data_IF_349744645122
#
_entry.id   IF_349744645122
#
_cell.length_a   1.000
_cell.length_b   1.000
_cell.length_c   1.000
_cell.angle_alpha   90.00
_cell.angle_beta   90.00
_cell.angle_gamma   90.00
#
_symmetry.space_group_name_H-M   'P 1'
#
loop_
_entity.id
_entity.type
_entity.pdbx_description
1 polymer ?
#
# COMPACT_ATOMS: atom_id res chain seq x y z
N UNK A 1 -34.37 -49.08 -46.29
CA UNK A 1 -35.20 -47.45 -46.64
C UNK A 1 -36.01 -47.50 -46.04
N UNK A 2 -36.30 -46.15 -45.16
CA UNK A 2 -37.75 -45.66 -44.71
C UNK A 2 -38.36 -46.18 -43.46
N UNK A 3 -38.78 -45.98 -42.15
CA UNK A 3 -39.47 -44.78 -41.54
C UNK A 3 -41.22 -44.98 -41.59
N UNK A 4 -42.10 -45.34 -41.04
CA UNK A 4 -42.61 -44.57 -39.74
C UNK A 4 -43.69 -45.12 -39.60
N UNK A 5 -43.95 -45.23 -38.35
CA UNK A 5 -45.98 -44.87 -37.17
C UNK A 5 -45.67 -45.07 -35.89
N UNK A 6 -45.79 -44.12 -35.05
CA UNK A 6 -46.06 -43.37 -34.45
C UNK A 6 -47.00 -44.27 -33.17
N UNK A 7 -47.11 -44.46 -31.90
CA UNK A 7 -48.36 -43.78 -31.09
C UNK A 7 -47.68 -43.55 -29.70
N UNK A 8 -47.64 -42.25 -29.45
CA UNK A 8 -48.76 -42.00 -28.03
C UNK A 8 -48.01 -43.07 -26.85
N UNK A 9 -47.44 -42.01 -25.79
CA UNK A 9 -47.27 -42.40 -24.68
C UNK A 9 -47.63 -41.05 -23.95
N UNK A 10 -48.60 -40.77 -23.16
CA UNK A 10 -49.11 -39.73 -22.23
C UNK A 10 -48.37 -39.27 -21.24
N UNK A 11 -48.14 -37.90 -21.17
CA UNK A 11 -48.43 -37.12 -20.22
C UNK A 11 -48.40 -37.89 -18.86
N UNK A 12 -47.33 -38.07 -18.12
CA UNK A 12 -46.95 -38.04 -16.57
C UNK A 12 -46.24 -36.88 -16.07
N UNK A 13 -46.46 -35.98 -16.38
CA UNK A 13 -45.79 -34.66 -14.94
C UNK A 13 -46.15 -35.00 -13.86
N UNK A 14 -45.06 -35.89 -13.20
CA UNK A 14 -44.63 -35.92 -11.93
C UNK A 14 -44.29 -34.49 -11.17
N UNK A 15 -45.11 -33.96 -10.00
CA UNK A 15 -43.97 -32.94 -9.52
C UNK A 15 -43.28 -33.14 -8.23
N UNK A 16 -42.34 -34.24 -8.90
CA UNK A 16 -41.15 -34.74 -8.00
C UNK A 16 -41.00 -33.12 -7.03
N UNK A 17 -41.82 -32.70 -6.00
CA UNK A 17 -41.13 -31.83 -4.79
C UNK A 17 -39.32 -32.02 -4.76
N UNK A 18 -38.96 -30.90 -4.39
CA UNK A 18 -37.98 -30.99 -3.84
C UNK A 18 -38.24 -31.42 -2.67
N UNK A 19 -37.26 -32.66 -2.53
CA UNK A 19 -36.19 -33.46 -1.39
C UNK A 19 -35.12 -32.52 -1.11
N UNK A 20 -34.98 -31.45 -0.64
CA UNK A 20 -33.47 -30.89 -0.52
C UNK A 20 -32.82 -31.86 0.30
N UNK A 21 -31.75 -32.54 -0.04
CA UNK A 21 -30.82 -33.26 0.83
C UNK A 21 -30.30 -31.96 1.67
N UNK A 22 -30.44 -32.22 3.31
CA UNK A 22 -30.16 -31.45 4.12
C UNK A 22 -28.55 -31.39 3.50
N UNK A 23 -27.87 -30.46 3.29
CA UNK A 23 -26.31 -30.34 3.04
C UNK A 23 -25.76 -31.17 4.64
N UNK A 24 -24.95 -32.38 4.37
CA UNK A 24 -23.86 -32.73 5.31
C UNK A 24 -23.29 -31.24 5.57
N UNK A 25 -22.40 -31.48 6.52
CA UNK A 25 -21.54 -30.56 7.02
C UNK A 25 -20.45 -30.43 5.83
N UNK A 26 -20.13 -29.51 5.36
CA UNK A 26 -19.13 -29.77 4.49
C UNK A 26 -17.67 -30.30 5.11
N UNK A 27 -17.47 -31.65 4.56
CA UNK A 27 -16.28 -32.37 5.30
C UNK A 27 -14.85 -31.39 5.29
N UNK A 28 -15.13 -30.82 6.84
CA UNK A 28 -13.81 -30.05 7.15
C UNK A 28 -12.65 -30.76 6.41
N UNK A 29 -11.69 -29.98 5.84
CA UNK A 29 -11.07 -30.76 4.86
C UNK A 29 -9.68 -31.15 6.69
N UNK A 30 -10.11 -32.75 6.16
CA UNK A 30 -9.17 -33.53 7.17
C UNK A 30 -8.02 -33.33 7.59
N UNK A 31 -7.74 -32.31 8.79
CA UNK A 31 -6.63 -31.52 9.36
C UNK A 31 -6.12 -32.68 9.68
N UNK A 32 -4.27 -32.56 9.16
CA UNK A 32 -3.44 -34.12 9.54
C UNK A 32 -3.10 -33.64 10.60
N UNK A 33 -3.30 -34.31 11.89
CA UNK A 33 -2.68 -34.25 12.72
C UNK A 33 -1.38 -34.46 12.82
N UNK A 34 -0.46 -33.50 13.64
CA UNK A 34 1.33 -33.74 13.63
C UNK A 34 1.76 -34.77 13.87
N UNK A 35 1.14 -36.09 14.73
CA UNK A 35 1.57 -37.40 14.48
C UNK A 35 1.23 -38.30 12.99
N UNK A 36 0.35 -38.34 12.66
CA UNK A 36 -0.01 -39.17 11.26
C UNK A 36 0.65 -38.08 10.05
N UNK A 37 0.78 -36.80 9.91
CA UNK A 37 1.55 -35.82 8.81
C UNK A 37 3.67 -36.93 9.46
N UNK A 38 3.60 -37.20 10.52
CA UNK A 38 5.32 -37.58 10.94
C UNK A 38 4.96 -39.08 10.27
N UNK A 39 4.00 -40.11 10.45
CA UNK A 39 4.08 -41.01 10.03
C UNK A 39 4.05 -41.34 8.69
N UNK A 40 3.70 -40.39 7.85
CA UNK A 40 3.14 -40.49 6.37
C UNK A 40 5.06 -40.22 6.05
N UNK A 41 5.07 -39.11 6.21
CA UNK A 41 6.81 -38.43 5.94
C UNK A 41 7.69 -39.74 6.40
N UNK A 42 7.95 -40.42 7.41
CA UNK A 42 8.39 -41.62 8.04
C UNK A 42 8.58 -42.63 6.54
N UNK A 43 7.11 -43.01 6.51
CA UNK A 43 6.50 -44.06 5.69
C UNK A 43 7.57 -43.37 3.78
N UNK A 44 6.78 -42.08 3.73
CA UNK A 44 7.69 -41.91 2.26
C UNK A 44 9.13 -42.31 1.97
N UNK A 45 9.68 -41.71 3.33
CA UNK A 45 11.23 -42.06 3.82
C UNK A 45 12.13 -43.01 3.60
N UNK A 46 11.03 -43.88 3.82
CA UNK A 46 11.51 -45.76 4.09
C UNK A 46 11.32 -46.00 2.47
N UNK A 47 10.33 -45.89 1.83
CA UNK A 47 9.68 -46.28 0.44
C UNK A 47 11.01 -45.87 -0.39
N UNK A 48 11.54 -44.70 -0.15
CA UNK A 48 12.66 -43.81 -0.93
C UNK A 48 13.69 -44.28 -0.74
N UNK A 49 14.14 -44.97 0.55
CA UNK A 49 15.30 -45.13 0.67
C UNK A 49 15.39 -47.02 0.35
N UNK A 50 14.86 -47.37 0.52
CA UNK A 50 14.31 -49.09 -0.21
C UNK A 50 14.54 -48.71 -1.63
N UNK A 51 14.04 -47.75 -2.32
CA UNK A 51 13.94 -47.50 -3.64
C UNK A 51 15.85 -47.12 -4.27
N UNK A 52 16.05 -46.11 -3.60
CA UNK A 52 17.62 -46.17 -3.77
C UNK A 52 18.24 -47.37 -4.07
N UNK A 53 18.01 -48.24 -2.67
CA UNK A 53 19.24 -49.61 -2.19
C UNK A 53 18.84 -50.42 -3.61
N UNK A 54 16.95 -50.41 -4.10
CA UNK A 54 16.92 -51.59 -5.21
C UNK A 54 17.88 -50.71 -6.70
N UNK A 55 17.80 -49.14 -6.53
CA UNK A 55 18.63 -48.96 -7.94
C UNK A 55 20.08 -49.55 -7.76
N UNK A 56 20.52 -48.99 -6.45
CA UNK A 56 22.28 -49.66 -6.51
C UNK A 56 22.33 -50.52 -6.62
N UNK A 57 21.65 -51.59 -5.85
CA UNK A 57 22.05 -53.26 -6.17
C UNK A 57 21.90 -53.16 -7.81
N UNK A 58 20.52 -52.48 -8.52
CA UNK A 58 20.56 -53.07 -9.74
C UNK A 58 21.87 -52.77 -10.52
N UNK A 59 22.17 -51.33 -10.05
CA UNK A 59 23.29 -50.96 -11.38
C UNK A 59 24.71 -51.68 -10.51
N UNK A 60 24.57 -52.36 -9.41
CA UNK A 60 25.84 -53.30 -9.34
C UNK A 60 26.04 -54.85 -9.82
N UNK A 61 24.33 -55.38 -9.99
CA UNK A 61 24.31 -56.29 -10.63
C UNK A 61 24.63 -56.57 -12.15
N UNK A 62 23.95 -55.35 -12.75
CA UNK A 62 24.42 -54.90 -14.31
C UNK A 62 25.71 -55.06 -14.48
N UNK A 63 26.78 -54.23 -13.67
CA UNK A 63 28.25 -54.25 -14.02
C UNK A 63 29.07 -55.14 -13.63
N UNK A 64 28.59 -55.85 -12.73
CA UNK A 64 28.99 -57.49 -12.42
C UNK A 64 28.98 -58.30 -13.55
N UNK A 65 27.32 -58.22 -13.69
CA UNK A 65 27.28 -58.85 -15.10
C UNK A 65 27.35 -59.11 -16.41
N UNK A 66 27.90 -57.99 -17.02
CA UNK A 66 28.77 -57.26 -18.25
C UNK A 66 29.98 -57.92 -18.74
N UNK A 67 30.78 -58.17 -17.48
CA UNK A 67 32.25 -58.72 -18.01
C UNK A 67 31.95 -60.24 -17.71
N UNK A 68 30.51 -60.46 -16.71
CA UNK A 68 30.55 -62.22 -16.67
C UNK A 68 30.17 -62.54 -18.25
N UNK A 69 29.24 -61.89 -18.77
CA UNK A 69 28.42 -61.91 -19.92
C UNK A 69 29.66 -62.23 -20.97
N UNK A 70 30.71 -61.79 -21.28
CA UNK A 70 31.49 -61.84 -22.25
C UNK A 70 32.44 -63.48 -22.16
N UNK A 71 32.25 -63.61 -21.18
CA UNK A 71 33.10 -64.97 -21.09
C UNK A 71 32.00 -66.15 -21.37
N UNK A 72 31.09 -66.30 -21.49
CA UNK A 72 29.96 -67.21 -22.18
C UNK A 72 30.22 -67.26 -23.87
N UNK A 73 29.70 -68.16 -23.90
CA UNK A 73 29.33 -68.87 -25.28
C UNK A 73 28.32 -68.09 -26.35
N UNK A 74 27.36 -67.73 -25.35
CA UNK A 74 26.27 -66.61 -26.28
C UNK A 74 25.76 -65.32 -25.61
N UNK A 75 27.07 -64.41 -25.72
CA UNK A 75 26.89 -63.25 -25.17
C UNK A 75 25.92 -62.23 -25.47
N UNK A 76 25.31 -62.29 -26.38
CA UNK A 76 24.10 -61.58 -27.23
C UNK A 76 23.00 -61.92 -25.87
N UNK A 77 22.59 -63.29 -25.70
CA UNK A 77 21.93 -63.47 -25.13
C UNK A 77 21.67 -63.20 -23.92
N UNK A 78 23.16 -63.69 -22.90
CA UNK A 78 23.28 -63.13 -21.53
C UNK A 78 23.34 -61.20 -21.33
N UNK A 79 23.22 -60.99 -22.18
CA UNK A 79 23.76 -59.40 -22.49
C UNK A 79 21.71 -58.94 -22.19
N UNK A 80 21.42 -59.66 -23.34
CA UNK A 80 19.75 -59.04 -22.78
C UNK A 80 19.05 -59.62 -21.83
N UNK A 81 19.45 -60.99 -21.09
CA UNK A 81 19.14 -61.29 -20.28
C UNK A 81 18.93 -60.07 -18.54
N UNK A 82 20.73 -60.16 -18.26
CA UNK A 82 21.11 -59.03 -17.62
C UNK A 82 20.48 -57.36 -18.16
N UNK A 83 19.95 -57.17 -18.67
CA UNK A 83 19.30 -55.70 -19.34
C UNK A 83 17.87 -55.89 -18.98
N UNK A 84 17.37 -57.34 -19.10
CA UNK A 84 15.81 -57.13 -18.52
C UNK A 84 15.60 -57.37 -17.19
N UNK A 85 16.45 -58.04 -16.81
CA UNK A 85 16.60 -58.27 -15.06
C UNK A 85 16.50 -56.25 -14.38
N UNK A 86 17.62 -55.75 -15.83
CA UNK A 86 18.15 -54.30 -14.78
C UNK A 86 16.93 -53.72 -15.04
N UNK A 87 16.64 -53.42 -15.92
CA UNK A 87 15.24 -52.82 -16.78
C UNK A 87 14.19 -52.93 -15.44
N UNK A 88 13.85 -54.50 -15.17
CA UNK A 88 12.88 -54.34 -14.27
C UNK A 88 12.94 -54.45 -12.74
N UNK A 89 14.25 -54.83 -11.88
CA UNK A 89 14.37 -54.35 -11.15
C UNK A 89 14.53 -52.45 -10.69
N UNK A 90 15.19 -51.86 -11.89
CA UNK A 90 14.25 -50.26 -11.84
C UNK A 90 13.14 -50.07 -11.86
N UNK A 91 12.09 -50.64 -12.85
CA UNK A 91 11.02 -50.49 -13.23
C UNK A 91 10.38 -50.65 -11.50
N UNK A 92 10.23 -51.60 -11.00
CA UNK A 92 10.51 -52.25 -9.60
C UNK A 92 10.63 -50.98 -8.43
N UNK A 93 11.85 -50.49 -8.32
CA UNK A 93 12.45 -49.37 -7.47
C UNK A 93 11.23 -47.75 -7.98
N UNK A 94 11.26 -47.60 -8.92
CA UNK A 94 10.58 -46.50 -9.47
C UNK A 94 8.80 -46.56 -8.98
N UNK A 95 8.49 -47.61 -8.69
CA UNK A 95 6.81 -47.80 -8.16
C UNK A 95 6.83 -47.41 -6.94
N UNK A 96 7.98 -47.87 -6.10
CA UNK A 96 8.33 -47.19 -4.76
C UNK A 96 8.28 -45.99 -4.49
N UNK A 97 9.33 -45.38 -5.63
CA UNK A 97 9.48 -43.65 -5.59
C UNK A 97 8.37 -42.89 -6.05
N UNK A 98 7.46 -43.55 -6.64
CA UNK A 98 5.93 -43.08 -7.29
C UNK A 98 5.37 -43.18 -6.15
N UNK A 99 5.14 -43.67 -5.55
CA UNK A 99 4.34 -44.42 -4.04
C UNK A 99 4.65 -43.04 -2.79
N UNK A 100 6.08 -43.43 -2.76
CA UNK A 100 6.40 -41.95 -1.80
C UNK A 100 5.83 -40.48 -2.42
N UNK A 101 6.33 -40.13 -3.56
CA UNK A 101 5.30 -38.96 -4.18
C UNK A 101 4.27 -38.28 -3.81
N UNK A 102 3.70 -39.81 -3.58
CA UNK A 102 2.32 -39.90 -3.73
C UNK A 102 1.76 -39.58 -1.94
N UNK A 103 2.12 -40.42 -1.35
CA UNK A 103 1.92 -39.96 -0.15
C UNK A 103 2.65 -38.45 0.11
N UNK A 104 4.09 -37.66 -0.08
CA UNK A 104 3.87 -36.69 0.44
C UNK A 104 3.10 -35.24 -0.54
N UNK A 105 2.24 -36.03 -2.01
CA UNK A 105 1.55 -35.23 -2.32
C UNK A 105 0.44 -35.06 -1.42
N UNK A 106 0.04 -36.07 -0.99
CA UNK A 106 -1.55 -36.47 -0.11
C UNK A 106 -0.89 -35.21 1.15
N UNK A 107 0.09 -35.45 1.97
CA UNK A 107 0.57 -34.48 2.92
C UNK A 107 0.58 -32.90 2.73
N UNK A 108 1.45 -32.58 1.74
CA UNK A 108 0.94 -31.39 0.96
C UNK A 108 -0.67 -30.56 0.57
N UNK A 109 -0.76 -31.42 0.26
CA UNK A 109 -2.67 -31.44 -0.14
C UNK A 109 -3.35 -30.84 1.11
N UNK A 110 -3.17 -31.97 1.83
CA UNK A 110 -3.91 -31.75 3.20
C UNK A 110 -3.61 -30.36 4.24
N UNK A 111 -1.94 -30.18 3.89
CA UNK A 111 -1.79 -29.13 4.51
C UNK A 111 -2.01 -27.91 4.16
N UNK A 112 -2.06 -27.97 2.67
CA UNK A 112 -2.58 -26.61 2.48
C UNK A 112 -4.13 -26.30 2.79
N UNK A 113 -4.87 -27.89 2.07
CA UNK A 113 -6.32 -27.48 2.50
C UNK A 113 -6.38 -26.84 3.95
N UNK A 114 -5.85 -27.34 4.69
CA UNK A 114 -6.05 -26.71 6.18
C UNK A 114 -5.85 -25.17 6.61
N UNK A 115 -4.23 -24.79 5.92
CA UNK A 115 -4.16 -23.52 5.53
C UNK A 115 -5.33 -22.42 5.07
N UNK A 116 -5.78 -23.15 3.89
CA UNK A 116 -7.13 -22.74 3.30
C UNK A 116 -7.65 -22.21 3.95
N UNK A 117 -8.48 -22.89 4.74
CA UNK A 117 -9.37 -23.30 6.33
C UNK A 117 -9.13 -22.13 7.00
N UNK A 118 -7.84 -21.96 7.75
CA UNK A 118 -7.23 -21.09 8.45
C UNK A 118 -7.31 -19.52 7.91
N UNK A 119 -7.25 -19.14 6.50
CA UNK A 119 -7.28 -17.90 5.64
C UNK A 119 -8.54 -17.98 6.02
N UNK A 120 -9.44 -18.98 4.95
CA UNK A 120 -10.63 -18.20 5.14
C UNK A 120 -11.69 -17.68 6.35
N UNK A 121 -10.98 -18.14 7.77
CA UNK A 121 -11.84 -18.34 9.19
C UNK A 121 -11.02 -16.41 9.32
N UNK A 122 -9.97 -16.41 9.07
CA UNK A 122 -8.53 -15.42 9.31
C UNK A 122 -9.40 -14.12 8.45
N UNK A 123 -9.91 -14.56 7.36
CA UNK A 123 -9.81 -13.44 6.49
C UNK A 123 -10.56 -12.24 6.77
N UNK A 124 -12.25 -12.69 7.51
CA UNK A 124 -13.41 -11.57 8.26
C UNK A 124 -12.51 -10.73 9.17
N UNK A 125 -11.77 -11.31 9.87
CA UNK A 125 -11.07 -10.82 10.98
C UNK A 125 -10.20 -9.36 10.36
N UNK A 126 -8.93 -9.76 9.46
CA UNK A 126 -7.70 -9.13 9.31
C UNK A 126 -9.12 -7.78 7.91
N UNK A 127 -9.95 -8.25 7.23
CA UNK A 127 -10.97 -7.20 6.71
C UNK A 127 -11.39 -6.28 7.38
N UNK A 128 -12.20 -6.36 8.85
CA UNK A 128 -12.57 -5.76 9.26
C UNK A 128 -11.87 -4.73 10.37
N UNK A 129 -10.41 -5.44 11.23
CA UNK A 129 -9.02 -5.00 11.11
C UNK A 129 -8.92 -3.60 10.62
N UNK A 130 -8.61 -4.22 8.96
CA UNK A 130 -8.28 -3.22 8.50
C UNK A 130 -9.22 -2.30 8.04
N UNK A 131 -10.48 -1.98 7.74
CA UNK A 131 -11.66 -1.36 7.77
C UNK A 131 -11.23 -0.43 8.86
N UNK A 132 -11.32 -0.79 10.37
CA UNK A 132 -10.92 -0.59 11.18
C UNK A 132 -9.89 0.52 11.35
N UNK A 133 -9.25 0.16 11.29
CA UNK A 133 -7.50 1.60 10.98
C UNK A 133 -7.61 2.05 10.03
N UNK A 134 -7.76 2.10 8.44
CA UNK A 134 -8.39 2.97 7.59
C UNK A 134 -9.59 3.66 7.88
N UNK A 135 -10.19 3.40 8.68
CA UNK A 135 -11.48 4.75 8.96
C UNK A 135 -11.07 5.29 10.53
N UNK A 136 -9.76 5.04 11.19
CA UNK A 136 -9.07 5.90 12.08
C UNK A 136 -7.97 6.65 11.64
N UNK A 137 -7.88 6.09 10.67
CA UNK A 137 -6.55 7.00 9.47
C UNK A 137 -7.56 8.38 8.56
N UNK A 138 -8.85 8.03 8.51
CA UNK A 138 -9.32 8.61 7.87
C UNK A 138 -9.94 9.69 8.66
N UNK A 139 -10.39 9.33 10.59
CA UNK A 139 -10.39 10.33 11.21
C UNK A 139 -9.23 11.20 11.29
N UNK A 140 -8.45 10.79 11.64
CA UNK A 140 -6.98 11.65 12.32
C UNK A 140 -7.23 12.41 10.85
N UNK A 141 -6.81 12.37 9.43
CA UNK A 141 -6.51 12.88 8.58
C UNK A 141 -7.82 13.86 8.36
N UNK A 142 -8.69 14.14 9.07
CA UNK A 142 -9.89 14.84 8.84
C UNK A 142 -9.15 16.20 9.95
N UNK A 143 -8.88 15.38 11.09
CA UNK A 143 -9.22 16.40 12.31
C UNK A 143 -7.02 16.89 12.25
N UNK A 144 -6.93 16.81 11.39
CA UNK A 144 -5.19 17.42 10.84
C UNK A 144 -5.81 18.56 9.89
N UNK A 145 -6.49 18.17 9.28
CA UNK A 145 -6.99 19.22 8.21
C UNK A 145 -8.01 20.48 8.57
N UNK A 146 -9.09 20.13 9.66
CA UNK A 146 -9.73 20.89 10.63
C UNK A 146 -9.01 22.23 11.44
N UNK A 147 -7.54 21.28 11.51
CA UNK A 147 -6.53 22.37 12.49
C UNK A 147 -5.55 23.27 11.27
N UNK A 148 -5.83 22.54 10.17
CA UNK A 148 -4.72 23.24 9.74
C UNK A 148 -5.67 24.55 9.04
N UNK A 149 -6.94 24.28 8.81
CA UNK A 149 -8.30 25.28 8.03
C UNK A 149 -8.38 26.37 8.93
N UNK A 150 -8.36 25.95 10.52
CA UNK A 150 -7.88 26.35 12.22
C UNK A 150 -6.96 27.62 11.90
N UNK A 151 -6.02 26.84 12.27
CA UNK A 151 -4.48 27.93 11.74
C UNK A 151 -4.34 28.65 10.56
N UNK A 152 -4.28 28.23 9.26
CA UNK A 152 -4.87 29.10 8.33
C UNK A 152 -5.59 30.28 8.17
N UNK A 153 -6.84 30.08 9.37
CA UNK A 153 -8.07 31.50 9.17
C UNK A 153 -7.07 32.61 10.47
N UNK A 154 -7.03 31.40 11.36
CA UNK A 154 -6.25 33.01 12.88
C UNK A 154 -4.84 33.21 11.94
N UNK A 155 -4.16 33.12 10.95
CA UNK A 155 -2.88 33.93 10.02
C UNK A 155 -3.54 34.47 9.21
N UNK A 156 -4.70 34.22 8.98
CA UNK A 156 -5.33 35.46 8.27
C UNK A 156 -5.69 36.55 8.91
N UNK A 157 -6.58 36.34 10.11
CA UNK A 157 -6.83 36.93 10.95
C UNK A 157 -5.95 38.58 11.59
N UNK A 158 -5.01 37.77 11.85
CA UNK A 158 -3.99 38.22 12.61
C UNK A 158 -2.82 38.62 11.45
N UNK A 159 -3.05 38.19 10.14
CA UNK A 159 -2.41 39.57 9.01
C UNK A 159 -3.09 40.76 8.85
N UNK A 160 -4.49 40.53 8.63
CA UNK A 160 -5.44 41.18 8.53
C UNK A 160 -5.40 42.67 9.83
N UNK A 161 -5.47 41.84 10.73
CA UNK A 161 -5.38 42.97 12.19
C UNK A 161 -3.60 43.73 12.32
N UNK A 162 -3.28 42.90 11.80
CA UNK A 162 -1.67 43.33 11.50
C UNK A 162 -1.50 44.87 10.70
N UNK A 163 -2.26 44.62 9.27
CA UNK A 163 -2.37 45.56 8.19
C UNK A 163 -3.06 46.59 8.84
N UNK A 164 -4.33 46.29 9.54
CA UNK A 164 -5.12 47.07 9.62
C UNK A 164 -4.54 48.26 10.61
N UNK A 165 -3.50 47.45 12.12
CA UNK A 165 -2.94 48.85 12.64
C UNK A 165 -1.35 49.49 11.57
N UNK A 166 -0.99 48.80 11.48
CA UNK A 166 -0.03 49.40 10.11
C UNK A 166 -0.35 50.43 9.46
N UNK A 167 -1.90 50.57 8.40
CA UNK A 167 -2.45 51.80 8.15
C UNK A 167 -3.12 52.62 9.04
N UNK A 168 -3.64 52.40 10.37
CA UNK A 168 -3.59 53.48 10.99
C UNK A 168 -2.96 53.92 12.14
N UNK A 169 -1.61 53.33 12.30
CA UNK A 169 -0.40 53.94 12.53
C UNK A 169 0.64 54.74 11.44
N UNK A 170 0.17 54.64 10.08
CA UNK A 170 0.86 55.35 9.04
C UNK A 170 0.19 56.52 8.73
N UNK A 171 -1.48 56.44 8.97
CA UNK A 171 -2.36 57.68 8.68
C UNK A 171 -2.60 58.66 9.94
N UNK A 172 -1.75 58.55 11.05
CA UNK A 172 -1.67 58.95 12.35
C UNK A 172 -0.10 59.92 12.12
N UNK A 173 0.65 58.67 11.28
CA UNK A 173 2.41 59.62 11.06
C UNK A 173 1.95 60.79 10.22
N UNK A 174 1.39 60.15 9.28
CA UNK A 174 0.84 61.52 8.29
C UNK A 174 0.24 62.39 8.47
N UNK A 175 -1.13 62.54 9.83
CA UNK A 175 -1.40 63.70 10.14
C UNK A 175 -0.95 64.51 11.00
N UNK A 176 0.05 63.88 11.76
CA UNK A 176 1.08 64.68 12.58
C UNK A 176 2.19 65.33 11.56
N UNK A 177 2.48 64.88 10.82
CA UNK A 177 3.44 65.31 9.58
C UNK A 177 2.85 66.39 8.64
N UNK A 178 1.79 66.57 9.00
CA UNK A 178 0.82 67.75 8.52
C UNK A 178 0.65 69.00 9.03
N UNK A 179 0.33 68.41 10.08
CA UNK A 179 0.91 69.39 11.21
C UNK A 179 1.55 69.93 11.68
N UNK A 180 2.42 69.56 11.57
CA UNK A 180 3.94 69.69 11.10
C UNK A 180 4.13 70.57 10.30
N UNK A 181 4.17 70.53 9.37
CA UNK A 181 4.14 71.82 8.18
C UNK A 181 2.87 72.80 8.50
N UNK A 182 1.66 72.55 8.49
CA UNK A 182 0.64 73.53 8.86
C UNK A 182 1.41 74.74 9.51
N UNK A 183 2.09 73.32 10.80
CA UNK A 183 2.65 74.86 12.02
C UNK A 183 4.05 75.86 11.24
N UNK A 184 4.95 74.97 10.87
CA UNK A 184 6.12 75.79 9.82
C UNK A 184 5.55 76.43 9.20
N UNK A 185 4.58 76.52 8.34
CA UNK A 185 4.16 77.39 6.91
C UNK A 185 3.09 78.58 7.81
N UNK A 186 2.63 78.53 9.00
CA UNK A 186 2.37 79.56 9.65
C UNK A 186 3.21 80.37 10.69
N UNK A 187 4.33 79.73 10.64
CA UNK A 187 5.40 80.06 11.15
C UNK A 187 6.25 81.08 10.95
N UNK A 188 6.69 80.59 9.26
CA UNK A 188 7.16 81.55 7.80
C UNK A 188 5.82 82.51 7.79
N UNK A 189 4.86 82.42 7.52
CA UNK A 189 4.01 83.91 7.46
C UNK A 189 3.72 84.42 8.18
N UNK A 190 3.85 84.43 9.50
CA UNK A 190 3.99 85.41 10.72
C UNK A 190 5.74 86.01 10.77
N UNK A 191 6.56 85.30 10.17
CA UNK A 191 8.12 85.97 10.06
C UNK A 191 7.53 86.78 8.76
N UNK A 192 7.43 86.43 7.60
CA UNK A 192 7.43 87.48 6.57
C UNK A 192 6.64 88.48 6.79
N UNK A 193 5.49 88.64 7.68
CA UNK A 193 4.84 89.60 7.76
C UNK A 193 5.14 90.30 9.13
N UNK A 194 5.58 89.69 10.07
CA UNK A 194 7.23 90.98 10.49
C UNK A 194 8.49 91.72 9.82
N UNK A 195 8.91 90.87 9.11
CA UNK A 195 9.95 91.16 7.96
C UNK A 195 9.14 92.45 7.12
N UNK A 196 7.93 92.47 6.33
CA UNK A 196 7.27 93.42 6.40
C UNK A 196 7.14 94.66 7.24
N UNK A 197 6.97 94.28 8.36
CA UNK A 197 6.11 95.39 9.54
C UNK A 197 7.24 96.10 10.00
N UNK A 198 8.59 95.42 10.01
CA UNK A 198 9.74 95.93 10.14
C UNK A 198 10.68 96.91 9.18
N UNK A 199 10.14 96.33 7.92
CA UNK A 199 10.93 96.95 6.57
C UNK A 199 10.22 98.25 6.53
N UNK A 200 8.69 97.99 7.27
CA UNK A 200 7.51 99.68 6.59
C UNK A 200 7.70 100.51 7.93
N UNK A 201 8.45 99.64 8.80
CA UNK A 201 9.07 100.67 10.16
C UNK A 201 10.47 101.36 9.91
N UNK A 202 11.27 100.90 9.22
CA UNK A 202 12.65 101.42 8.77
C UNK A 202 12.47 102.36 7.70
N UNK A 203 11.57 102.01 6.40
CA UNK A 203 11.47 102.96 5.67
C UNK A 203 10.04 104.54 6.20
N UNK A 204 9.85 104.21 6.99
CA UNK A 204 9.07 105.11 7.81
C UNK A 204 10.23 106.52 8.71
N UNK A 205 10.67 105.40 8.99
CA UNK A 205 12.43 106.30 10.17
C UNK A 205 13.12 106.94 8.88
N UNK A 206 13.19 105.92 8.02
CA UNK A 206 14.05 106.70 6.86
C UNK A 206 13.63 108.49 6.03
N UNK A 207 12.30 107.96 6.05
CA UNK A 207 11.10 109.27 5.86
C UNK A 207 11.52 110.49 6.89
N UNK A 208 10.85 110.22 8.20
CA UNK A 208 11.33 110.89 9.07
C UNK A 208 13.06 112.03 9.12
N UNK A 209 13.42 111.26 9.02
CA UNK A 209 15.04 111.19 8.81
C UNK A 209 15.17 112.47 7.99
N UNK A 210 14.70 112.05 6.72
CA UNK A 210 15.03 112.85 5.10
C UNK A 210 14.09 114.31 5.35
N UNK A 211 12.80 113.92 6.09
CA UNK A 211 12.08 115.41 6.27
C UNK A 211 13.00 116.15 7.33
N UNK A 212 13.09 115.46 8.37
CA UNK A 212 14.23 116.36 9.07
C UNK A 212 15.65 117.10 8.90
N UNK A 213 16.23 115.98 7.73
CA UNK A 213 17.17 117.06 7.12
C UNK A 213 16.98 118.11 6.11
N UNK A 214 15.29 118.15 5.95
CA UNK A 214 15.32 118.57 4.67
C UNK A 214 15.03 120.44 5.37
N UNK A 215 14.42 119.98 7.24
CA UNK A 215 14.30 121.13 7.68
C UNK A 215 15.15 122.13 8.40
N UNK A 216 16.40 121.21 8.20
CA UNK A 216 17.80 121.97 8.72
C UNK A 216 18.77 122.73 7.32
N UNK A 217 17.86 122.81 6.16
CA UNK A 217 18.63 123.73 4.83
C UNK A 217 17.43 124.82 4.58
#
# INVERSE_FOLDING_TARGET
MKRLLIPLFCLFAHPAWAETPVPAPPPTPATITPEERQQLLGRAEALKTESSKMLDAAEKKQKEAEPACWKKTLVSACLNDARKEYIDSRAAARKLSVEAKRIEREVRERDRATKQARQAEEAPIKQAETEKRIAREKEKAAEQQTKREEEAAARKDKAEAGSARSREEARKRQEKLEARRKKEEKAEQKALEREKKDKKRAEERARQLEHAQQQER
#
